data_IF_176043612888
#
_entry.id   IF_176043612888
#
_cell.length_a   1.000
_cell.length_b   1.000
_cell.length_c   1.000
_cell.angle_alpha   90.00
_cell.angle_beta   90.00
_cell.angle_gamma   90.00
#
_symmetry.space_group_name_H-M   'P 1'
#
loop_
_entity.id
_entity.type
_entity.pdbx_description
1 polymer ?
#
# COMPACT_ATOMS: atom_id res chain seq x y z
N UNK A 1 8.07 2.17 25.56
CA UNK A 1 7.15 0.69 24.78
C UNK A 1 6.15 1.88 24.71
N UNK A 2 5.56 1.12 22.87
CA UNK A 2 4.10 1.67 22.75
C UNK A 2 2.60 1.22 23.75
N UNK A 3 2.39 1.89 24.14
CA UNK A 3 0.89 1.59 25.41
C UNK A 3 -0.06 1.86 24.41
N UNK A 4 -0.39 1.29 23.36
CA UNK A 4 -1.73 1.40 22.74
C UNK A 4 -2.01 -0.25 22.82
N UNK A 5 -3.57 -0.43 23.49
CA UNK A 5 -4.27 -1.63 23.48
C UNK A 5 -4.16 -1.84 21.76
N UNK A 6 -3.96 -3.41 21.89
CA UNK A 6 -3.87 -4.13 20.44
C UNK A 6 -5.59 -3.61 20.02
N UNK A 7 -6.36 -3.99 20.76
CA UNK A 7 -8.10 -3.65 19.81
C UNK A 7 -7.98 -1.72 20.04
N UNK A 8 -7.03 -1.73 19.45
CA UNK A 8 -7.05 0.38 19.34
C UNK A 8 -6.49 0.18 17.81
N UNK A 9 -5.80 -0.77 17.09
CA UNK A 9 -5.14 -0.70 16.03
C UNK A 9 -6.50 -1.49 14.91
N UNK A 10 -6.06 -0.44 13.95
CA UNK A 10 -6.55 -0.84 12.35
C UNK A 10 -4.75 -1.62 11.76
N UNK A 11 -4.69 -2.59 11.43
CA UNK A 11 -4.14 -3.17 10.78
C UNK A 11 -4.54 -2.39 9.12
N UNK A 12 -3.40 -2.53 8.08
CA UNK A 12 -4.14 -2.35 6.58
C UNK A 12 -2.83 -2.34 5.80
N UNK A 13 -3.27 -2.62 4.89
CA UNK A 13 -2.24 -3.05 3.76
C UNK A 13 -3.10 -2.69 2.26
N UNK A 14 -2.25 -2.30 1.38
CA UNK A 14 -3.12 -1.67 -0.15
C UNK A 14 -2.75 -2.44 -0.69
N UNK A 15 -3.07 -2.84 -2.30
CA UNK A 15 -2.81 -3.15 -3.91
C UNK A 15 -2.98 -2.24 -4.76
N UNK A 16 -1.74 -2.32 -5.39
CA UNK A 16 -1.71 -1.02 -6.12
C UNK A 16 -1.31 -1.65 -7.81
N UNK A 17 -1.75 -0.85 -9.00
CA UNK A 17 -1.30 -1.32 -9.78
C UNK A 17 -1.02 0.17 -10.76
N UNK A 18 -0.13 0.09 -11.94
CA UNK A 18 -0.38 1.14 -13.26
C UNK A 18 -1.73 1.59 -13.43
N UNK A 19 -1.82 3.29 -13.81
CA UNK A 19 -2.78 2.94 -14.32
C UNK A 19 -3.73 2.59 -15.60
N UNK A 20 -2.80 2.48 -15.95
CA UNK A 20 -2.87 1.54 -17.78
C UNK A 20 -1.97 0.06 -17.41
N UNK A 21 -2.38 -0.49 -18.20
CA UNK A 21 -1.59 -2.32 -18.44
C UNK A 21 -0.61 -1.71 -18.84
N UNK A 22 -0.26 -1.03 -19.77
CA UNK A 22 1.07 -0.94 -20.64
C UNK A 22 1.61 0.73 -20.58
N UNK A 23 2.68 0.88 -21.16
CA UNK A 23 3.35 2.50 -21.43
C UNK A 23 2.72 3.06 -22.88
N UNK A 24 2.19 2.31 -23.80
CA UNK A 24 1.30 2.65 -25.13
C UNK A 24 0.27 2.89 -24.33
N UNK A 25 -0.42 2.31 -23.69
CA UNK A 25 -1.96 2.48 -23.10
C UNK A 25 -2.14 3.83 -22.45
N UNK A 26 -0.70 4.10 -21.44
CA UNK A 26 -0.60 5.21 -20.34
C UNK A 26 -0.84 6.82 -22.03
N UNK A 27 0.20 6.15 -22.52
CA UNK A 27 0.36 7.14 -23.87
C UNK A 27 -0.91 7.53 -24.79
N UNK A 28 -1.92 6.97 -24.97
CA UNK A 28 -3.25 7.12 -25.59
C UNK A 28 -4.19 7.65 -24.45
N UNK A 29 -4.17 6.93 -23.59
CA UNK A 29 -5.12 7.63 -22.50
C UNK A 29 -5.07 8.43 -21.58
N UNK A 30 -3.44 8.70 -21.23
CA UNK A 30 -2.80 9.79 -20.06
C UNK A 30 -2.02 10.81 -21.00
N UNK A 31 -1.72 11.06 -21.94
CA UNK A 31 -0.37 11.59 -22.62
C UNK A 31 0.09 12.26 -21.68
N UNK A 32 -0.25 13.52 -21.46
CA UNK A 32 0.30 14.31 -20.08
C UNK A 32 1.35 13.40 -19.19
N UNK A 33 0.44 12.57 -18.18
CA UNK A 33 1.22 11.70 -17.33
C UNK A 33 2.26 10.74 -18.03
N UNK A 34 2.24 10.44 -19.32
CA UNK A 34 2.99 9.82 -19.95
C UNK A 34 4.41 10.36 -20.49
N UNK A 35 3.93 11.54 -20.52
CA UNK A 35 4.93 12.03 -20.80
C UNK A 35 6.32 12.69 -19.27
N UNK A 36 5.31 13.10 -18.29
CA UNK A 36 5.52 13.17 -16.90
C UNK A 36 6.26 11.64 -16.27
N UNK A 37 5.84 10.61 -16.88
CA UNK A 37 6.89 9.39 -16.18
C UNK A 37 7.79 9.20 -16.90
N UNK A 38 8.34 9.65 -18.67
CA UNK A 38 9.62 9.58 -19.26
C UNK A 38 10.51 10.56 -18.55
N UNK A 39 9.96 12.01 -17.91
CA UNK A 39 11.12 12.54 -17.03
C UNK A 39 11.20 12.24 -15.95
N UNK A 40 10.32 11.66 -15.13
CA UNK A 40 10.45 10.51 -13.78
C UNK A 40 11.45 9.24 -13.95
N UNK A 41 11.64 8.97 -15.43
CA UNK A 41 12.70 7.81 -15.86
C UNK A 41 14.22 8.49 -15.70
N UNK A 42 13.94 9.62 -16.39
CA UNK A 42 15.34 10.40 -16.69
C UNK A 42 16.18 10.54 -15.17
N UNK A 43 15.52 10.29 -14.41
CA UNK A 43 15.30 11.22 -12.93
C UNK A 43 15.88 10.14 -11.77
N UNK A 44 15.21 8.57 -12.70
CA UNK A 44 15.49 8.09 -11.20
C UNK A 44 16.53 7.29 -12.09
N UNK A 45 16.95 6.66 -13.28
CA UNK A 45 18.06 6.27 -13.87
C UNK A 45 19.30 6.90 -13.27
N UNK A 46 18.91 8.34 -13.08
CA UNK A 46 20.32 9.51 -12.20
C UNK A 46 20.77 8.64 -11.03
N UNK A 47 19.47 8.63 -10.59
CA UNK A 47 19.51 7.89 -8.64
C UNK A 47 19.83 6.50 -8.99
N UNK A 48 19.81 6.19 -9.69
CA UNK A 48 19.75 4.36 -9.24
C UNK A 48 20.44 3.30 -10.99
N UNK A 49 21.43 4.02 -11.44
CA UNK A 49 22.36 3.50 -12.55
C UNK A 49 21.93 1.96 -12.60
N UNK A 50 21.45 1.01 -11.51
CA UNK A 50 21.40 -0.25 -11.69
C UNK A 50 20.16 -0.41 -12.95
N UNK A 51 19.08 0.42 -12.94
CA UNK A 51 18.04 0.30 -14.01
C UNK A 51 18.53 1.13 -15.49
N UNK A 52 19.64 1.87 -15.47
CA UNK A 52 19.88 2.71 -16.56
C UNK A 52 19.56 1.74 -18.12
N UNK A 53 19.14 2.43 -19.07
CA UNK A 53 18.75 1.41 -19.98
C UNK A 53 17.71 0.98 -20.17
N UNK A 54 17.05 1.08 -19.59
CA UNK A 54 15.64 0.37 -18.78
C UNK A 54 14.85 1.33 -20.22
N UNK A 55 13.68 1.02 -21.07
CA UNK A 55 13.14 1.53 -21.96
C UNK A 55 11.55 1.67 -20.72
N UNK A 56 10.76 2.70 -21.50
CA UNK A 56 9.52 3.22 -20.28
C UNK A 56 8.50 1.96 -20.33
N UNK A 57 8.49 1.48 -21.63
CA UNK A 57 7.68 0.48 -21.64
C UNK A 57 7.63 -0.84 -20.29
N UNK A 58 8.88 -1.72 -19.54
CA UNK A 58 10.02 -1.85 -18.98
C UNK A 58 9.41 -1.58 -17.54
N UNK A 59 9.81 -0.14 -17.29
CA UNK A 59 9.66 0.68 -16.20
C UNK A 59 8.44 0.65 -15.88
N UNK A 60 7.40 1.34 -17.01
CA UNK A 60 5.77 1.58 -16.08
C UNK A 60 5.60 0.12 -15.48
N UNK A 61 5.87 -0.92 -16.94
CA UNK A 61 5.37 -2.39 -16.46
C UNK A 61 5.53 -2.71 -14.59
N UNK A 62 7.00 -2.35 -14.31
CA UNK A 62 7.25 -3.17 -13.17
C UNK A 62 7.59 -1.66 -12.00
N UNK A 63 7.32 -0.34 -12.03
CA UNK A 63 7.78 0.14 -10.88
C UNK A 63 6.50 1.62 -11.14
N UNK A 64 5.14 1.50 -12.42
CA UNK A 64 4.32 2.59 -11.83
C UNK A 64 3.26 1.72 -10.70
N UNK A 65 3.10 0.91 -11.00
CA UNK A 65 2.40 0.78 -9.13
C UNK A 65 3.09 0.95 -7.39
N UNK A 66 4.21 0.97 -7.86
CA UNK A 66 5.14 1.73 -6.32
C UNK A 66 5.25 3.68 -6.83
N UNK A 67 4.89 4.24 -7.37
CA UNK A 67 4.46 5.72 -7.47
C UNK A 67 3.51 6.03 -7.78
N UNK A 68 2.60 6.95 -6.64
CA UNK A 68 1.28 7.34 -5.84
C UNK A 68 0.46 8.45 -7.78
N UNK A 69 1.75 8.58 -8.66
CA UNK A 69 0.68 9.77 -9.36
C UNK A 69 0.84 8.65 -10.51
N UNK A 70 1.55 7.69 -10.70
CA UNK A 70 1.39 6.67 -11.45
C UNK A 70 0.84 5.43 -11.31
N UNK A 71 -0.05 5.02 -10.72
CA UNK A 71 -0.82 4.27 -9.77
C UNK A 71 -2.33 4.30 -9.63
N UNK A 72 -3.41 3.07 -9.58
CA UNK A 72 -4.29 2.96 -8.69
C UNK A 72 -4.57 2.28 -7.82
N UNK A 73 -5.16 2.10 -6.76
CA UNK A 73 -5.55 1.10 -6.03
C UNK A 73 -6.30 0.42 -6.39
N UNK A 74 -6.45 -0.72 -5.84
CA UNK A 74 -7.26 -1.75 -6.92
C UNK A 74 -7.96 -2.27 -5.69
N UNK A 75 -7.18 -2.88 -4.41
CA UNK A 75 -7.65 -3.07 -3.11
C UNK A 75 -7.04 -2.46 -2.30
N UNK A 76 -8.10 -2.32 -1.28
CA UNK A 76 -7.56 -2.14 0.45
C UNK A 76 -8.38 -3.07 1.55
N UNK A 77 -7.25 -3.94 2.30
CA UNK A 77 -7.65 -4.64 3.02
C UNK A 77 -7.29 -3.72 4.74
N UNK A 78 -7.92 -4.38 5.75
CA UNK A 78 -8.16 -3.90 7.20
C UNK A 78 -8.64 -4.94 7.82
N UNK A 79 -7.85 -4.73 9.57
CA UNK A 79 -8.32 -5.96 10.42
C UNK A 79 -7.95 -5.41 11.30
N UNK A 80 -8.92 -6.08 12.54
CA UNK A 80 -8.42 -5.56 13.77
C UNK A 80 -9.16 -6.79 14.73
N UNK A 81 -8.27 -6.98 15.72
CA UNK A 81 -8.77 -7.76 17.31
C UNK A 81 -9.53 -6.92 17.67
N UNK A 82 -10.88 -7.75 18.37
CA UNK A 82 -11.85 -7.55 19.08
C UNK A 82 -11.39 -7.43 20.13
N UNK A 83 -12.60 -7.21 21.43
CA UNK A 83 -12.32 -7.29 23.10
C UNK A 83 -12.18 -8.73 23.52
N UNK A 84 -13.11 -9.85 22.34
CA UNK A 84 -13.04 -10.78 22.58
C UNK A 84 -12.09 -11.47 21.83
N UNK A 85 -11.29 -10.83 21.30
CA UNK A 85 -9.95 -11.91 21.34
C UNK A 85 -10.17 -12.35 19.36
N UNK A 86 -11.31 -12.04 18.72
CA UNK A 86 -11.58 -12.40 17.54
C UNK A 86 -10.51 -11.40 16.22
N UNK A 87 -10.22 -12.54 15.66
CA UNK A 87 -9.76 -11.61 14.59
C UNK A 87 -10.66 -11.00 13.51
N UNK A 88 -11.17 -9.84 12.97
CA UNK A 88 -11.75 -9.60 11.96
C UNK A 88 -11.52 -8.95 10.81
N UNK A 89 -11.77 -9.08 10.01
CA UNK A 89 -10.82 -8.28 8.14
C UNK A 89 -11.91 -7.73 7.31
N UNK A 90 -12.18 -6.95 6.82
CA UNK A 90 -12.63 -6.18 5.64
C UNK A 90 -11.79 -5.56 4.17
N UNK A 91 -12.38 -5.88 3.16
CA UNK A 91 -11.74 -5.68 1.52
C UNK A 91 -12.52 -4.39 0.83
N UNK A 92 -11.77 -3.28 0.54
CA UNK A 92 -12.53 -2.64 -0.18
C UNK A 92 -11.41 -2.65 -1.60
N UNK A 93 -12.66 -3.41 -2.93
CA UNK A 93 -11.58 -3.58 -4.09
C UNK A 93 -12.54 -3.30 -4.90
N UNK A 94 -12.14 -3.03 -6.21
CA UNK A 94 -13.00 -2.62 -7.29
C UNK A 94 -11.97 -2.28 -8.26
N UNK A 95 -13.27 -2.21 -9.74
CA UNK A 95 -11.83 -1.28 -10.79
C UNK A 95 -12.05 0.02 -10.92
N UNK A 96 -12.55 0.66 -9.63
CA UNK A 96 -13.75 2.45 -9.56
C UNK A 96 -13.05 2.65 -8.48
N UNK A 97 -11.34 2.81 -8.48
CA UNK A 97 -11.00 3.41 -7.01
C UNK A 97 -11.41 4.70 -6.29
N UNK A 98 -12.26 5.60 -7.19
CA UNK A 98 -13.17 6.50 -6.28
C UNK A 98 -14.00 5.97 -5.38
N UNK A 99 -14.81 4.65 -5.78
CA UNK A 99 -15.73 4.07 -5.41
C UNK A 99 -15.11 3.29 -3.85
N UNK A 100 -13.66 2.54 -3.81
CA UNK A 100 -12.94 2.31 -3.03
C UNK A 100 -12.56 3.57 -1.65
N UNK A 101 -11.60 4.06 -2.71
CA UNK A 101 -11.29 5.58 -1.64
C UNK A 101 -12.26 6.41 -0.52
N UNK A 102 -13.81 6.26 -1.43
CA UNK A 102 -15.14 6.83 -0.41
C UNK A 102 -15.19 6.08 0.98
N UNK A 103 -15.14 3.95 0.30
CA UNK A 103 -15.74 3.60 1.05
C UNK A 103 -14.60 3.87 2.60
N UNK A 104 -13.16 3.64 2.09
CA UNK A 104 -12.09 3.64 3.24
C UNK A 104 -12.09 4.80 3.82
N UNK A 105 -12.49 6.10 3.13
CA UNK A 105 -12.36 7.36 3.73
C UNK A 105 -13.87 7.55 4.85
N UNK A 106 -14.91 6.81 4.37
CA UNK A 106 -15.61 6.91 5.70
C UNK A 106 -15.15 5.93 6.71
N UNK A 107 -14.27 4.54 6.95
CA UNK A 107 -14.09 4.03 7.63
C UNK A 107 -12.92 4.60 8.34
N UNK A 108 -12.44 5.13 7.61
CA UNK A 108 -10.97 5.83 8.36
C UNK A 108 -11.17 7.08 9.10
N UNK A 109 -12.53 8.12 9.12
CA UNK A 109 -12.96 8.91 9.64
C UNK A 109 -13.25 8.47 10.80
N UNK A 110 -14.51 7.27 11.21
CA UNK A 110 -15.08 6.66 11.61
C UNK A 110 -13.79 6.19 12.62
N UNK A 111 -12.96 5.29 12.93
CA UNK A 111 -11.81 4.86 13.25
C UNK A 111 -11.15 6.30 13.85
N UNK A 112 -10.75 6.95 13.30
CA UNK A 112 -9.86 8.02 13.99
C UNK A 112 -10.94 9.14 15.15
N UNK A 113 -11.58 8.90 14.92
CA UNK A 113 -12.95 9.65 15.52
C UNK A 113 -12.81 8.59 17.12
N UNK A 114 -12.32 7.56 16.89
CA UNK A 114 -12.64 6.34 17.91
C UNK A 114 -10.70 6.23 18.63
N UNK A 115 -10.09 6.73 18.07
CA UNK A 115 -8.94 7.36 18.32
C UNK A 115 -7.74 5.68 18.24
N UNK A 116 -8.11 5.54 17.31
CA UNK A 116 -7.57 4.42 16.52
C UNK A 116 -6.30 4.46 16.11
N UNK A 117 -5.02 3.25 15.63
CA UNK A 117 -3.92 3.68 15.35
C UNK A 117 -3.73 2.91 14.05
N UNK A 118 -3.56 3.36 12.84
CA UNK A 118 -2.99 2.51 11.63
C UNK A 118 -1.85 1.75 12.45
N UNK A 119 -1.93 0.77 11.87
CA UNK A 119 -0.86 -0.46 11.88
C UNK A 119 -0.48 -0.85 10.30
N UNK A 120 0.66 -1.10 9.36
CA UNK A 120 0.79 -1.74 8.49
C UNK A 120 3.01 -2.20 8.22
N UNK A 121 2.98 -2.90 7.45
CA UNK A 121 4.55 -2.78 6.94
C UNK A 121 4.49 -2.09 6.30
N UNK A 122 5.85 -1.12 6.54
CA UNK A 122 6.39 -0.06 5.72
C UNK A 122 4.81 1.17 4.88
N UNK A 123 4.28 0.73 5.75
CA UNK A 123 2.94 1.71 5.55
C UNK A 123 2.78 3.43 5.56
N UNK A 124 4.25 3.46 6.76
CA UNK A 124 4.45 5.30 6.87
C UNK A 124 5.20 5.76 5.26
N UNK A 125 5.68 4.45 4.89
CA UNK A 125 6.72 4.71 3.47
C UNK A 125 6.10 4.44 2.25
N UNK A 126 4.56 4.07 2.50
CA UNK A 126 4.14 3.45 1.23
C UNK A 126 2.38 3.72 1.05
N UNK A 127 1.88 2.95 1.74
CA UNK A 127 0.15 2.90 2.04
C UNK A 127 -0.40 4.13 2.35
N UNK A 128 -0.17 4.56 3.39
CA UNK A 128 -0.53 5.93 4.18
C UNK A 128 -0.42 7.42 3.50
N UNK A 129 0.71 7.60 2.70
CA UNK A 129 1.09 8.76 1.83
C UNK A 129 0.42 8.42 0.28
N UNK A 130 0.17 6.92 -0.06
CA UNK A 130 -0.38 6.49 -1.17
C UNK A 130 -2.03 6.87 -1.33
N UNK A 131 -2.34 6.16 -0.25
CA UNK A 131 -4.04 6.93 -0.01
C UNK A 131 -4.29 8.09 0.51
N UNK A 132 -3.42 9.06 1.28
CA UNK A 132 -3.57 9.92 1.24
C UNK A 132 -3.46 10.81 0.33
N UNK A 133 -2.56 10.85 -0.97
CA UNK A 133 -2.27 11.14 -2.03
C UNK A 133 -3.71 11.08 -3.08
N UNK A 134 -3.72 9.85 -3.27
CA UNK A 134 -4.90 8.96 -3.95
C UNK A 134 -6.24 9.79 -3.85
N UNK A 135 -6.55 10.17 -2.42
CA UNK A 135 -7.74 10.58 -2.18
C UNK A 135 -7.60 11.93 -2.73
N UNK A 136 -7.10 12.93 -2.51
CA UNK A 136 -6.73 13.94 -3.49
C UNK A 136 -6.92 13.97 -4.85
N UNK A 137 -5.64 13.27 -5.24
CA UNK A 137 -6.10 13.10 -6.87
C UNK A 137 -7.78 13.12 -7.59
N UNK A 138 -8.35 11.97 -6.66
CA UNK A 138 -9.77 11.55 -6.67
C UNK A 138 -10.81 12.81 -6.35
N UNK A 139 -10.40 13.83 -6.11
CA UNK A 139 -11.11 14.88 -4.87
C UNK A 139 -11.53 14.60 -3.87
N UNK A 140 -11.31 13.68 -2.87
CA UNK A 140 -11.68 13.54 -1.30
C UNK A 140 -10.76 14.16 -0.65
N UNK A 141 -11.36 14.40 0.56
CA UNK A 141 -10.52 15.26 1.81
C UNK A 141 -9.97 13.83 2.28
N UNK A 142 -8.76 13.62 2.44
CA UNK A 142 -8.07 12.44 3.39
C UNK A 142 -8.79 12.71 5.03
N UNK A 143 -8.75 11.65 5.58
CA UNK A 143 -9.44 11.96 7.09
C UNK A 143 -8.30 12.21 8.03
N UNK A 144 -8.25 13.07 9.14
CA UNK A 144 -7.36 13.02 10.46
C UNK A 144 -6.54 12.46 10.06
N UNK A 145 -6.86 11.13 10.54
CA UNK A 145 -5.85 9.79 10.97
C UNK A 145 -4.89 9.74 10.42
N UNK A 146 -4.71 10.38 8.54
CA UNK A 146 -3.84 10.25 7.74
C UNK A 146 -2.77 11.44 7.99
N UNK A 147 -1.24 11.73 7.72
CA UNK A 147 -0.84 12.67 7.87
C UNK A 147 -1.39 13.77 7.04
N UNK A 148 -0.98 14.89 7.47
CA UNK A 148 -1.13 16.12 6.40
C UNK A 148 0.04 16.83 5.80
N UNK A 149 0.15 17.63 5.22
CA UNK A 149 1.37 17.99 4.35
C UNK A 149 2.28 18.58 5.45
N UNK A 150 2.11 19.12 7.08
CA UNK A 150 2.97 19.48 8.11
C UNK A 150 2.73 18.53 8.91
N UNK A 151 2.07 16.76 8.83
CA UNK A 151 3.00 16.35 10.11
C UNK A 151 4.52 15.69 9.70
N UNK A 152 4.93 15.44 10.80
CA UNK A 152 6.83 15.28 10.69
C UNK A 152 6.50 13.70 10.45
N UNK A 153 7.11 13.16 9.69
CA UNK A 153 7.66 11.43 10.14
C UNK A 153 7.32 10.91 11.37
N UNK A 154 7.59 12.12 12.56
CA UNK A 154 7.42 11.18 14.01
C UNK A 154 6.15 11.18 14.84
N UNK A 155 5.36 12.46 14.02
CA UNK A 155 4.22 12.58 14.56
C UNK A 155 2.75 12.03 13.72
N UNK A 156 3.37 10.67 12.61
CA UNK A 156 2.41 10.32 12.62
C UNK A 156 1.71 9.19 13.25
N UNK A 157 0.51 8.77 13.16
CA UNK A 157 -0.04 8.05 14.44
C UNK A 157 -0.20 6.80 13.65
N UNK A 158 0.65 6.16 13.73
CA UNK A 158 0.74 4.89 12.76
C UNK A 158 1.64 4.01 13.47
N UNK A 159 1.69 2.30 13.50
CA UNK A 159 2.77 1.84 13.65
C UNK A 159 3.24 1.35 12.40
N UNK A 160 4.52 1.21 12.40
CA UNK A 160 5.03 0.52 11.19
C UNK A 160 5.83 -0.93 11.83
N UNK A 161 5.74 -2.12 11.21
CA UNK A 161 6.13 -3.34 11.79
C UNK A 161 7.76 -3.52 11.35
N UNK A 162 8.24 -2.23 10.03
CA UNK A 162 9.33 -2.41 9.55
C UNK A 162 9.95 -1.74 10.44
N UNK A 163 9.85 -0.41 10.75
CA UNK A 163 10.30 0.85 11.90
C UNK A 163 10.66 -0.32 13.11
N UNK A 164 9.55 -1.04 13.50
CA UNK A 164 9.29 -2.15 14.90
C UNK A 164 10.51 -2.96 14.91
N UNK A 165 10.65 -3.48 13.81
CA UNK A 165 11.84 -4.34 13.53
C UNK A 165 13.32 -3.92 13.73
N UNK A 166 13.41 -2.80 13.16
CA UNK A 166 14.60 -1.85 13.38
C UNK A 166 15.00 -1.16 14.65
N UNK A 167 14.53 -1.57 16.09
CA UNK A 167 15.34 -1.80 17.39
C UNK A 167 16.32 -0.10 17.07
N UNK A 168 16.27 0.45 16.53
CA UNK A 168 16.97 1.59 16.23
C UNK A 168 18.23 1.61 15.48
N UNK A 169 17.73 0.67 14.79
CA UNK A 169 19.21 0.03 13.85
C UNK A 169 18.55 0.89 12.01
N UNK A 170 19.61 1.44 11.69
CA UNK A 170 18.96 1.87 10.61
C UNK A 170 19.23 0.84 8.78
N UNK A 171 20.22 0.09 9.29
CA UNK A 171 20.29 -0.86 8.59
C UNK A 171 19.52 -2.32 8.36
N UNK A 172 17.93 -2.29 8.28
CA UNK A 172 17.44 -3.57 8.21
C UNK A 172 16.87 -4.23 6.57
N UNK A 173 16.77 -5.71 6.69
CA UNK A 173 16.69 -5.95 6.07
C UNK A 173 15.37 -6.61 6.18
N UNK A 174 14.05 -5.61 5.76
CA UNK A 174 12.86 -5.81 6.93
C UNK A 174 11.65 -5.81 5.51
N UNK A 175 11.85 -7.32 5.14
CA UNK A 175 10.32 -8.10 4.61
C UNK A 175 9.43 -8.64 4.86
N UNK A 176 8.82 -8.44 4.77
CA UNK A 176 7.44 -9.11 5.58
C UNK A 176 7.30 -10.53 5.94
N UNK A 177 7.67 -10.96 4.79
CA UNK A 177 8.42 -12.81 4.40
C UNK A 177 9.49 -13.12 5.65
N UNK A 178 10.73 -12.38 5.74
CA UNK A 178 12.26 -12.44 6.60
C UNK A 178 11.47 -12.27 7.78
N UNK A 179 10.34 -11.35 8.45
CA UNK A 179 9.89 -11.28 9.52
C UNK A 179 9.10 -12.41 10.00
N UNK A 180 8.59 -12.53 9.32
CA UNK A 180 7.71 -14.44 9.59
C UNK A 180 8.29 -15.30 10.15
N UNK A 181 9.29 -15.55 8.73
CA UNK A 181 10.04 -16.54 8.91
C UNK A 181 11.00 -16.97 10.36
N UNK A 182 10.98 -15.59 10.46
CA UNK A 182 12.11 -15.67 11.86
C UNK A 182 11.44 -15.54 13.25
N UNK A 183 10.13 -15.04 13.24
CA UNK A 183 9.06 -15.27 14.44
C UNK A 183 8.06 -16.39 14.40
N UNK A 184 8.34 -17.90 13.06
CA UNK A 184 7.38 -18.77 12.83
C UNK A 184 6.10 -18.34 12.54
N UNK A 185 5.59 -17.16 12.14
CA UNK A 185 4.55 -16.83 11.65
C UNK A 185 4.15 -17.73 10.02
N UNK A 186 3.29 -17.85 9.47
CA UNK A 186 2.34 -18.08 8.08
C UNK A 186 2.51 -16.90 7.49
N UNK A 187 3.95 -17.63 5.85
CA UNK A 187 3.61 -16.02 5.50
C UNK A 187 2.56 -16.36 4.26
N UNK A 188 2.13 -15.07 4.06
CA UNK A 188 0.84 -14.57 2.84
C UNK A 188 2.23 -15.16 1.13
N UNK A 189 3.18 -15.37 1.33
CA UNK A 189 3.83 -15.88 -0.59
C UNK A 189 3.68 -17.40 -1.01
N UNK A 190 2.75 -17.92 0.22
CA UNK A 190 2.60 -19.32 -0.67
C UNK A 190 0.92 -19.04 -1.43
N UNK A 191 0.65 -17.77 -1.44
CA UNK A 191 -0.84 -17.84 -2.28
C UNK A 191 -0.12 -17.45 -4.02
N UNK A 192 -1.49 -17.88 -4.91
CA UNK A 192 -0.97 -18.11 -6.67
C UNK A 192 -0.41 -16.18 -7.04
N UNK A 193 -1.46 -15.17 -6.43
CA UNK A 193 -1.08 -13.88 -6.68
C UNK A 193 -0.20 -13.55 -5.54
N UNK A 194 1.17 -12.92 -5.50
CA UNK A 194 2.07 -12.39 -4.65
C UNK A 194 2.51 -11.05 -4.93
N UNK A 195 2.76 -9.64 -4.27
CA UNK A 195 3.12 -8.39 -4.80
C UNK A 195 3.77 -7.68 -5.88
N UNK A 196 4.42 -8.31 -6.04
CA UNK A 196 5.55 -8.25 -7.53
C UNK A 196 4.85 -8.87 -8.64
N UNK A 197 3.27 -9.29 -8.92
CA UNK A 197 2.20 -9.87 -9.77
C UNK A 197 1.57 -9.09 -9.57
N UNK A 198 0.69 -8.47 -8.70
CA UNK A 198 -0.46 -7.96 -9.04
C UNK A 198 -0.89 -7.05 -10.40
N UNK A 199 0.40 -6.51 -10.84
CA UNK A 199 -0.30 -5.47 -12.33
C UNK A 199 -0.80 -6.53 -13.08
N UNK A 200 0.36 -7.98 -13.41
CA UNK A 200 -0.05 -8.93 -13.97
C UNK A 200 -1.51 -9.66 -13.63
N UNK A 201 -1.29 -9.85 -12.30
CA UNK A 201 -2.65 -10.38 -11.95
C UNK A 201 -4.37 -9.71 -12.17
N UNK A 202 -3.83 -8.51 -12.33
CA UNK A 202 -5.08 -7.56 -12.43
C UNK A 202 -5.08 -7.22 -14.25
N UNK A 203 -4.14 -6.73 -14.77
CA UNK A 203 -4.40 -6.33 -15.96
C UNK A 203 -4.13 -7.30 -17.22
N UNK A 204 -3.45 -8.65 -17.08
CA UNK A 204 -3.34 -9.51 -17.81
C UNK A 204 -3.93 -10.98 -17.36
N UNK A 205 -4.53 -11.02 -16.20
CA UNK A 205 -5.26 -12.59 -15.76
C UNK A 205 -7.02 -11.97 -15.29
N UNK A 206 -6.79 -10.60 -15.17
CA UNK A 206 -8.42 -10.18 -14.39
C UNK A 206 -8.59 -10.94 -13.01
N UNK A 207 -7.34 -11.50 -12.44
CA UNK A 207 -7.50 -12.03 -11.14
C UNK A 207 -8.00 -10.76 -9.77
N UNK A 208 -9.11 -10.26 -9.88
CA UNK A 208 -9.31 -9.08 -8.52
C UNK A 208 -9.46 -10.09 -7.49
N UNK A 209 -10.25 -11.26 -7.19
CA UNK A 209 -10.32 -11.67 -6.29
C UNK A 209 -9.35 -12.14 -5.95
N UNK A 210 -8.44 -13.13 -6.13
CA UNK A 210 -6.36 -13.15 -5.78
C UNK A 210 -6.48 -11.78 -5.15
N UNK A 211 -6.17 -11.01 -5.74
CA UNK A 211 -5.53 -9.46 -5.03
C UNK A 211 -5.92 -9.56 -3.64
N UNK A 212 -7.64 -9.33 -4.09
CA UNK A 212 -8.39 -9.18 -2.47
C UNK A 212 -8.23 -10.36 -1.45
N UNK A 213 -7.29 -11.29 -1.49
CA UNK A 213 -7.42 -12.70 -0.84
C UNK A 213 -5.97 -12.18 -0.39
N UNK A 214 -5.07 -11.84 -1.70
CA UNK A 214 -3.35 -11.66 -0.79
C UNK A 214 -3.70 -10.76 0.00
N UNK A 215 -4.21 -9.48 -0.31
CA UNK A 215 -4.35 -8.21 0.42
C UNK A 215 -4.91 -8.55 1.60
N UNK A 216 -6.10 -8.96 2.23
CA UNK A 216 -6.57 -9.91 3.34
C UNK A 216 -5.40 -10.75 4.08
N UNK A 217 -5.24 -11.50 3.19
CA UNK A 217 -3.98 -12.49 3.97
C UNK A 217 -2.73 -12.04 4.34
N UNK A 218 -2.20 -10.53 3.76
CA UNK A 218 -0.68 -9.63 4.22
C UNK A 218 -1.78 -9.14 5.60
N UNK A 219 -2.97 -8.44 5.54
CA UNK A 219 -3.26 -7.60 7.22
C UNK A 219 -3.56 -8.94 8.10
N UNK A 220 -3.77 -10.37 7.79
CA UNK A 220 -3.89 -11.30 8.77
C UNK A 220 -2.17 -11.79 9.36
N UNK A 221 -1.44 -11.64 9.06
CA UNK A 221 -0.09 -11.64 8.87
C UNK A 221 0.49 -10.87 9.97
N UNK A 222 -0.16 -9.63 9.12
CA UNK A 222 -0.17 -8.23 10.67
C UNK A 222 0.14 -8.40 11.06
N UNK A 223 -1.33 -9.19 11.75
CA UNK A 223 -2.01 -8.96 12.75
C UNK A 223 -1.94 -9.94 13.89
N UNK A 224 -1.03 -11.00 13.43
CA UNK A 224 0.03 -12.20 13.93
C UNK A 224 1.19 -11.95 14.69
N UNK A 225 1.98 -11.05 13.82
CA UNK A 225 3.24 -10.75 13.99
C UNK A 225 3.06 -9.53 15.19
#
# INVERSE_FOLDING_TARGET
MINIPITKILFIDIETVGLAPTFPALETFHPELAYQFKNYLDWFEKRFPEHAGKGPDEMFYNKSALVAEFLKIVCVSVGFITNDGEIKTQSFYGDDEKVILKDVQSLLKRIGNLGFYLCGHNAKGFDIPVLAKRMVMNGLMPPQILPSHDTKPWEIKALDTKELWQFGSFTTIGSLELMCICMGVESSKNMEVVGNKVHEAYWDKQQLEQIKEYCEKDVEVLINL
#
